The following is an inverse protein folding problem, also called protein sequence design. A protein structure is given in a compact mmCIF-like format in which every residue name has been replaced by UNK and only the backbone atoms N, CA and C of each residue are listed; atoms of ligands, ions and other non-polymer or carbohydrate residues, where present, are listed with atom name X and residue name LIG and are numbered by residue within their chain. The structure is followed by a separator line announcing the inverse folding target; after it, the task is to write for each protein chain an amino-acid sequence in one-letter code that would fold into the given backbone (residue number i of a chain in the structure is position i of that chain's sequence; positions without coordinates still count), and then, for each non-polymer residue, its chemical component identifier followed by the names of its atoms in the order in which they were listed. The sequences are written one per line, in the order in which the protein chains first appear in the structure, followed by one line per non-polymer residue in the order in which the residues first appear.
data_IF_821500078441
#
_entry.id   IF_821500078441
#
_cell.length_a   1.000
_cell.length_b   1.000
_cell.length_c   1.000
_cell.angle_alpha   90.00
_cell.angle_beta   90.00
_cell.angle_gamma   90.00
#
_symmetry.space_group_name_H-M   'P 1'
#
loop_
_entity.id
_entity.type
_entity.pdbx_description
1 polymer ?
#
# COMPACT_ATOMS: atom_id res chain seq x y z
N UNK A 1 12.65 22.20 -34.45
CA UNK A 1 12.73 21.20 -33.17
C UNK A 1 12.23 21.92 -31.99
N UNK A 2 11.66 21.83 -31.39
CA UNK A 2 10.83 22.54 -30.68
C UNK A 2 11.54 22.48 -29.19
N UNK A 3 11.93 23.10 -28.13
CA UNK A 3 12.78 22.52 -27.40
C UNK A 3 11.68 22.15 -25.66
N UNK A 4 10.26 22.73 -25.85
CA UNK A 4 9.26 22.13 -25.05
C UNK A 4 9.33 20.63 -25.09
N UNK A 5 9.31 20.02 -26.53
CA UNK A 5 9.10 18.20 -26.85
C UNK A 5 9.83 17.29 -25.70
N UNK A 6 11.47 18.56 -25.15
CA UNK A 6 12.13 17.60 -24.57
C UNK A 6 11.88 17.56 -23.30
N UNK A 7 10.53 18.45 -22.90
CA UNK A 7 10.36 18.48 -21.48
C UNK A 7 9.42 17.96 -21.17
N UNK A 8 9.73 16.79 -20.26
CA UNK A 8 8.52 15.59 -20.01
C UNK A 8 8.25 16.20 -18.23
N UNK A 9 7.30 17.50 -18.40
CA UNK A 9 6.71 17.67 -17.05
C UNK A 9 6.02 16.65 -15.89
N UNK A 10 6.04 15.34 -16.28
CA UNK A 10 5.07 14.44 -15.45
C UNK A 10 4.02 14.43 -15.45
N UNK A 11 3.15 13.63 -14.99
CA UNK A 11 1.77 13.31 -14.83
C UNK A 11 1.40 14.46 -14.09
N UNK A 12 0.08 14.77 -13.93
CA UNK A 12 -0.64 15.51 -13.35
C UNK A 12 -1.36 15.39 -11.94
N UNK A 13 -1.46 13.56 -12.23
CA UNK A 13 -1.62 12.80 -10.41
C UNK A 13 -0.65 12.31 -10.84
N UNK A 14 -0.24 11.64 -9.37
CA UNK A 14 1.13 11.16 -8.94
C UNK A 14 0.91 9.19 -9.22
N UNK A 15 -0.50 9.27 -9.25
CA UNK A 15 -0.61 8.02 -9.05
C UNK A 15 -0.34 7.11 -10.40
N UNK A 16 -0.39 8.45 -11.37
CA UNK A 16 -0.22 8.15 -12.86
C UNK A 16 1.29 8.96 -13.57
N UNK A 17 1.79 8.74 -12.52
CA UNK A 17 3.41 9.49 -12.51
C UNK A 17 4.28 8.19 -12.82
N UNK A 18 4.69 7.76 -13.88
CA UNK A 18 6.26 6.60 -13.80
C UNK A 18 7.28 6.82 -13.59
N UNK A 19 7.59 8.13 -13.38
CA UNK A 19 9.07 8.90 -13.29
C UNK A 19 8.89 9.46 -12.11
N UNK A 20 7.81 9.30 -11.08
CA UNK A 20 7.99 10.17 -10.11
C UNK A 20 8.83 9.78 -9.29
N UNK A 21 9.65 8.53 -9.20
CA UNK A 21 11.10 7.89 -8.26
C UNK A 21 12.22 8.71 -9.27
N UNK A 22 11.90 9.33 -9.84
CA UNK A 22 13.47 10.11 -10.74
C UNK A 22 13.62 11.35 -9.83
N UNK A 23 12.28 12.16 -9.85
CA UNK A 23 12.44 13.80 -9.29
C UNK A 23 11.80 13.48 -7.75
N UNK A 24 11.32 12.69 -7.45
CA UNK A 24 10.78 12.72 -6.37
C UNK A 24 11.66 13.69 -4.97
N UNK A 25 11.18 14.80 -4.38
CA UNK A 25 12.22 15.51 -3.41
C UNK A 25 11.58 14.80 -2.09
N UNK A 26 12.42 14.56 -1.18
CA UNK A 26 12.05 14.22 0.36
C UNK A 26 12.44 15.79 1.21
N UNK A 27 11.61 16.53 1.44
CA UNK A 27 12.02 17.25 2.56
C UNK A 27 11.82 17.16 3.57
N UNK A 28 11.93 15.60 4.13
CA UNK A 28 12.20 15.28 5.45
C UNK A 28 10.56 14.68 6.19
N UNK A 29 9.83 14.54 5.35
CA UNK A 29 8.47 13.59 5.21
C UNK A 29 8.68 12.41 5.77
N UNK A 30 9.47 11.67 4.65
CA UNK A 30 9.59 10.15 4.37
C UNK A 30 10.28 10.05 5.52
N UNK A 31 11.81 10.49 5.78
CA UNK A 31 12.58 10.59 7.07
C UNK A 31 11.62 10.17 8.37
N UNK A 32 11.12 11.33 8.75
CA UNK A 32 9.75 11.63 9.68
C UNK A 32 8.68 10.37 9.75
N UNK A 33 8.20 9.82 8.72
CA UNK A 33 7.49 8.50 8.52
C UNK A 33 8.05 7.18 8.79
N UNK A 34 9.87 6.91 8.24
CA UNK A 34 10.01 5.84 8.71
C UNK A 34 11.16 5.92 9.82
N UNK A 35 11.45 6.71 10.57
CA UNK A 35 12.05 6.73 11.70
C UNK A 35 10.73 7.06 12.73
N UNK A 36 9.44 6.84 12.72
CA UNK A 36 8.54 7.16 13.70
C UNK A 36 8.14 5.75 14.70
N UNK A 37 8.85 5.37 15.65
CA UNK A 37 8.45 4.26 16.40
C UNK A 37 6.78 3.64 16.45
N UNK A 38 5.83 4.47 16.16
CA UNK A 38 4.26 4.05 16.18
C UNK A 38 3.83 4.65 14.96
N UNK A 39 2.54 4.91 15.27
CA UNK A 39 1.58 5.53 14.40
C UNK A 39 2.12 6.67 13.77
N UNK A 40 1.89 7.20 12.27
CA UNK A 40 2.25 8.47 11.94
C UNK A 40 1.42 8.93 11.10
N UNK A 41 0.38 10.53 11.10
CA UNK A 41 -0.25 11.12 10.06
C UNK A 41 0.28 11.80 9.44
N UNK A 42 -0.02 12.28 8.23
CA UNK A 42 0.41 13.23 7.13
C UNK A 42 -0.76 13.69 6.54
N UNK A 43 -1.00 15.07 6.69
CA UNK A 43 -2.10 15.77 6.60
C UNK A 43 -1.38 17.20 6.26
N UNK A 44 -2.24 17.16 5.28
CA UNK A 44 -2.35 18.37 4.23
C UNK A 44 -3.18 18.72 3.00
N UNK A 45 -3.91 19.74 2.75
CA UNK A 45 -4.27 20.59 1.37
C UNK A 45 -4.52 19.27 0.05
N UNK A 46 -5.52 19.26 -0.81
CA UNK A 46 -5.47 18.85 -1.88
C UNK A 46 -3.92 19.36 -2.66
N UNK A 47 -3.20 18.14 -3.29
CA UNK A 47 -2.06 18.87 -4.31
C UNK A 47 -0.54 19.26 -3.14
N UNK A 48 -0.69 18.80 -1.95
CA UNK A 48 0.27 19.15 -0.98
C UNK A 48 1.03 17.44 -1.05
N UNK A 49 1.05 17.16 -2.29
CA UNK A 49 2.13 15.71 -2.70
C UNK A 49 1.98 14.01 -1.89
N UNK A 50 0.84 14.50 -0.99
CA UNK A 50 0.72 12.58 0.29
C UNK A 50 0.45 11.62 -0.63
N UNK A 51 -0.26 11.93 -2.14
CA UNK A 51 0.02 10.76 -2.60
C UNK A 51 1.18 10.10 -3.59
N UNK A 52 2.45 11.52 -3.66
CA UNK A 52 3.41 11.28 -4.17
C UNK A 52 4.26 10.36 -3.07
N UNK A 53 4.04 11.19 -2.28
CA UNK A 53 4.98 10.49 -0.74
C UNK A 53 4.13 8.35 -0.80
N UNK A 54 2.90 8.60 -0.61
CA UNK A 54 2.68 7.32 -0.49
C UNK A 54 3.07 6.18 -1.67
N UNK A 55 2.82 6.57 -2.96
CA UNK A 55 3.42 6.08 -4.30
C UNK A 55 5.13 6.01 -3.81
N UNK A 56 5.84 7.04 -3.99
CA UNK A 56 6.95 7.19 -3.85
C UNK A 56 7.91 5.69 -2.73
N UNK A 57 6.90 5.89 -1.60
CA UNK A 57 7.60 4.73 -0.54
C UNK A 57 7.01 3.46 -1.09
N UNK A 58 6.11 3.42 -1.47
CA UNK A 58 5.78 2.16 -2.07
C UNK A 58 6.60 1.59 -3.53
N UNK A 59 7.11 2.41 -4.33
CA UNK A 59 7.88 2.44 -5.73
C UNK A 59 9.18 1.61 -5.00
N UNK A 60 9.56 2.64 -4.24
CA UNK A 60 10.87 2.93 -3.88
C UNK A 60 11.41 1.91 -2.32
N UNK A 61 10.39 1.11 -1.71
CA UNK A 61 10.71 0.07 -0.85
C UNK A 61 11.83 -0.47 0.05
N UNK A 62 12.18 -0.74 -1.53
CA UNK A 62 14.14 -1.48 -0.99
C UNK A 62 14.71 -0.27 -0.20
N UNK A 63 14.51 1.10 -0.75
CA UNK A 63 15.68 1.93 -0.06
C UNK A 63 15.13 2.26 1.03
N UNK A 64 13.94 1.72 1.97
CA UNK A 64 13.24 2.31 3.49
C UNK A 64 12.97 1.32 4.29
N UNK A 65 13.44 0.53 3.86
CA UNK A 65 12.98 -1.09 4.84
C UNK A 65 13.87 -1.83 5.05
N UNK A 66 14.32 -2.57 6.11
CA UNK A 66 15.60 -3.61 7.01
C UNK A 66 15.00 -5.02 6.03
N UNK A 67 15.80 -5.30 5.86
CA UNK A 67 16.26 -6.63 5.30
C UNK A 67 15.01 -7.82 5.92
N UNK A 68 14.90 -7.31 7.08
CA UNK A 68 13.42 -8.49 7.69
C UNK A 68 12.17 -7.71 7.91
N UNK A 69 12.29 -6.01 7.37
CA UNK A 69 10.93 -5.40 7.59
C UNK A 69 9.57 -6.01 6.42
N UNK A 70 8.64 -5.29 6.20
CA UNK A 70 7.76 -5.86 4.78
C UNK A 70 6.95 -4.51 5.16
N UNK A 71 6.63 -3.66 3.80
CA UNK A 71 6.16 -2.65 3.68
C UNK A 71 4.77 -3.25 3.29
N UNK A 72 3.89 -3.38 3.38
CA UNK A 72 2.19 -3.32 3.33
C UNK A 72 1.78 -2.03 2.81
N UNK A 73 1.92 -1.36 1.45
CA UNK A 73 0.77 -0.11 0.87
C UNK A 73 -0.49 -0.94 0.75
N UNK A 74 -1.19 0.23 1.52
CA UNK A 74 -2.56 0.05 1.41
C UNK A 74 -3.78 0.86 0.95
N UNK A 75 -4.31 0.87 -0.36
CA UNK A 75 -4.62 2.03 -1.12
C UNK A 75 -6.53 1.91 -0.91
N UNK A 76 -7.09 3.04 -0.78
CA UNK A 76 -8.56 2.76 -1.00
C UNK A 76 -9.23 2.89 -2.41
N UNK A 77 -8.06 2.85 -3.36
CA UNK A 77 -8.56 3.06 -4.91
C UNK A 77 -8.61 0.87 -5.13
N UNK A 78 -7.54 0.50 -4.51
CA UNK A 78 -7.25 -0.87 -4.75
C UNK A 78 -8.46 -2.10 -4.16
N UNK A 79 -9.45 -1.49 -3.00
CA UNK A 79 -10.01 -2.05 -2.39
C UNK A 79 -11.38 -2.44 -3.28
N UNK A 80 -11.72 -3.65 -3.02
CA UNK A 80 -12.97 -4.27 -3.60
C UNK A 80 -14.45 -4.22 -2.49
N UNK A 81 -14.77 -2.95 -2.85
CA UNK A 81 -16.10 -2.38 -1.71
C UNK A 81 -17.24 -3.62 -1.97
N UNK A 82 -17.07 -4.57 -2.60
CA UNK A 82 -18.22 -5.72 -2.73
C UNK A 82 -17.48 -6.23 -1.66
N UNK A 83 -16.58 -6.64 -1.34
CA UNK A 83 -16.22 -7.63 0.09
C UNK A 83 -16.79 -6.93 1.46
N UNK A 84 -16.43 -5.62 1.46
CA UNK A 84 -17.32 -4.97 2.33
C UNK A 84 -19.02 -5.30 2.50
N UNK A 85 -19.37 -4.98 1.01
CA UNK A 85 -21.12 -5.13 1.28
C UNK A 85 -21.36 -6.31 2.15
N UNK A 86 -20.74 -7.35 1.44
CA UNK A 86 -21.02 -8.83 2.02
C UNK A 86 -20.40 -8.76 3.83
N UNK A 87 -19.88 -8.13 4.36
CA UNK A 87 -19.26 -8.61 5.60
C UNK A 87 -20.35 -7.18 6.44
N UNK A 88 -21.25 -6.21 5.98
CA UNK A 88 -22.10 -5.58 6.54
C UNK A 88 -23.21 -6.35 6.61
N UNK A 89 -23.56 -7.09 7.90
CA UNK A 89 -25.07 -8.20 8.09
C UNK A 89 -26.16 -6.42 8.32
N UNK A 90 -26.95 -6.70 7.78
CA UNK A 90 -27.80 -5.35 8.03
C UNK A 90 -28.62 -5.66 9.72
N UNK A 91 -28.13 -6.33 10.46
CA UNK A 91 -28.71 -6.30 11.80
C UNK A 91 -27.20 -5.84 12.85
N UNK A 92 -25.95 -5.33 12.61
CA UNK A 92 -24.92 -5.07 13.25
C UNK A 92 -24.78 -3.05 12.84
N UNK A 93 -24.53 -2.43 14.15
CA UNK A 93 -23.79 -1.37 14.32
C UNK A 93 -22.91 -0.81 12.81
N UNK A 94 -22.90 -0.11 11.70
CA UNK A 94 -22.29 0.16 10.60
C UNK A 94 -21.08 0.27 10.76
N UNK A 95 -20.65 0.86 12.46
CA UNK A 95 -19.49 1.25 12.52
C UNK A 95 -18.29 -0.09 13.01
N UNK A 96 -19.12 -1.27 13.25
CA UNK A 96 -18.30 -2.68 13.96
C UNK A 96 -18.48 -3.03 12.15
N UNK A 97 -19.36 -3.00 10.98
CA UNK A 97 -18.65 -3.84 9.92
C UNK A 97 -18.11 -3.16 9.23
N UNK A 98 -17.74 -1.45 9.48
CA UNK A 98 -16.03 -1.19 8.87
C UNK A 98 -15.03 -1.92 9.26
N UNK A 99 -14.99 -2.06 10.73
CA UNK A 99 -13.93 -2.34 11.51
C UNK A 99 -13.64 -3.96 11.33
N UNK A 100 -14.40 -4.45 10.87
CA UNK A 100 -14.21 -5.64 10.99
C UNK A 100 -13.86 -6.29 8.93
N UNK A 101 -13.93 -5.16 8.09
CA UNK A 101 -13.99 -5.68 6.81
C UNK A 101 -12.81 -4.84 6.60
N UNK A 102 -12.17 -3.70 7.57
CA UNK A 102 -10.73 -3.21 7.32
C UNK A 102 -10.02 -4.66 8.05
N UNK A 103 -10.19 -5.18 9.34
CA UNK A 103 -9.27 -6.17 9.65
C UNK A 103 -9.30 -7.60 8.55
N UNK A 104 -10.36 -7.75 8.21
CA UNK A 104 -10.39 -8.30 6.64
C UNK A 104 -9.17 -8.50 5.86
N UNK A 105 -9.39 -7.16 5.03
CA UNK A 105 -8.45 -6.56 3.48
C UNK A 105 -6.92 -6.50 4.87
N UNK A 106 -6.96 -5.86 5.65
CA UNK A 106 -5.14 -6.19 6.40
C UNK A 106 -4.67 -7.29 6.70
N UNK A 107 -5.57 -8.47 7.10
CA UNK A 107 -5.09 -9.81 7.29
C UNK A 107 -4.82 -10.33 5.63
N UNK A 108 -5.70 -10.33 4.82
CA UNK A 108 -5.21 -10.95 3.25
C UNK A 108 -4.03 -10.25 3.32
N UNK A 109 -3.72 -9.00 2.91
CA UNK A 109 -2.77 -8.15 2.62
C UNK A 109 -1.24 -8.37 3.18
N UNK A 110 -1.13 -9.09 4.65
CA UNK A 110 -0.65 -9.46 5.35
C UNK A 110 -0.39 -11.23 4.57
N UNK A 111 -1.34 -11.82 4.25
CA UNK A 111 -0.72 -12.78 4.13
C UNK A 111 -0.08 -13.27 2.65
N UNK A 112 -0.64 -12.36 1.93
CA UNK A 112 0.28 -12.24 0.40
C UNK A 112 1.31 -11.60 0.67
N UNK A 113 1.20 -10.82 1.59
CA UNK A 113 2.85 -10.08 2.01
C UNK A 113 4.33 -10.88 2.58
N UNK A 114 3.50 -11.58 3.54
CA UNK A 114 4.56 -12.55 3.80
C UNK A 114 4.84 -13.55 3.01
N UNK A 115 3.72 -14.09 2.37
CA UNK A 115 3.91 -15.23 1.70
C UNK A 115 5.07 -14.91 0.11
N UNK A 116 4.82 -13.47 -0.25
CA UNK A 116 5.61 -13.03 -1.25
C UNK A 116 7.20 -12.77 -0.34
N UNK A 117 7.41 -12.91 0.57
CA UNK A 117 8.62 -12.24 1.65
C UNK A 117 9.20 -13.73 0.79
N UNK A 118 8.42 -14.90 1.65
CA UNK A 118 9.46 -16.29 1.70
C UNK A 118 9.72 -16.73 0.00
N UNK A 119 8.83 -16.13 -0.99
CA UNK A 119 9.27 -16.60 -2.41
C UNK A 119 10.76 -16.00 -2.93
N UNK A 120 10.18 -14.50 -2.15
CA UNK A 120 11.48 -13.56 -2.89
C UNK A 120 12.68 -14.33 -2.33
N UNK A 121 12.61 -15.04 -0.12
CA UNK A 121 13.77 -15.18 0.26
C UNK A 121 13.89 -17.07 -0.64
N UNK A 122 13.58 -17.01 -1.29
CA UNK A 122 13.65 -18.53 -2.24
C UNK A 122 13.50 -19.47 -0.79
N UNK A 123 12.53 -19.42 0.07
CA UNK A 123 12.43 -19.94 1.54
C UNK A 123 11.07 -20.88 1.04
N UNK A 124 11.11 -22.13 2.18
CA UNK A 124 9.70 -22.74 1.71
C UNK A 124 8.72 -21.89 2.49
N UNK A 125 7.57 -21.71 2.28
CA UNK A 125 6.46 -21.16 2.73
C UNK A 125 5.81 -22.27 3.57
N UNK A 126 5.34 -21.52 4.90
CA UNK A 126 4.71 -22.37 6.19
C UNK A 126 3.56 -22.73 5.46
N UNK A 127 3.17 -23.76 6.05
CA UNK A 127 2.27 -24.79 5.52
C UNK A 127 0.85 -23.96 5.87
N UNK A 128 0.87 -23.98 7.01
CA UNK A 128 -0.20 -22.65 7.43
C UNK A 128 -0.39 -21.73 6.43
N UNK A 129 0.65 -21.15 6.30
CA UNK A 129 0.66 -19.69 5.21
C UNK A 129 -0.41 -20.05 4.07
N UNK A 130 0.47 -20.78 3.65
CA UNK A 130 -0.36 -21.27 2.35
C UNK A 130 -1.48 -22.25 2.55
N UNK A 131 -1.90 -23.03 3.64
CA UNK A 131 -3.45 -22.96 3.75
C UNK A 131 -4.11 -21.93 3.78
N UNK A 132 -3.78 -21.08 4.81
CA UNK A 132 -4.54 -19.23 4.39
C UNK A 132 -4.91 -18.97 3.15
N UNK A 133 -3.54 -18.85 2.18
CA UNK A 133 -3.82 -18.46 0.82
C UNK A 133 -4.86 -19.08 -0.07
N UNK A 134 -4.29 -20.72 -0.01
CA UNK A 134 -5.63 -21.03 -0.94
C UNK A 134 -7.29 -20.95 -0.09
N UNK A 135 -7.24 -20.82 0.86
CA UNK A 135 -8.95 -20.57 1.64
C UNK A 135 -8.62 -18.84 0.82
N UNK A 136 -8.03 -17.70 0.76
CA UNK A 136 -8.38 -16.67 0.19
C UNK A 136 -8.62 -16.78 -1.24
N UNK A 137 -7.85 -17.18 -2.31
CA UNK A 137 -8.14 -17.31 -3.70
C UNK A 137 -9.07 -18.29 -3.74
N UNK A 138 -10.22 -18.88 -3.02
CA UNK A 138 -11.36 -19.51 -3.04
C UNK A 138 -12.64 -18.17 -3.31
N UNK A 139 -12.12 -17.28 -1.90
CA UNK A 139 -13.39 -16.20 -1.70
C UNK A 139 -13.17 -15.54 -3.00
N UNK A 140 -12.09 -15.35 -3.48
CA UNK A 140 -11.49 -13.73 -4.63
C UNK A 140 -11.50 -14.32 -5.84
#
# INVERSE_FOLDING_TARGET
MNILDWIDVGKVSAERDDLLSEYFFDDGVLKGVIDSPSSFLILGRKGAGKTAVFKYLSDCKEKFIEKNDILIPLSFEDYNWNVHALLVDENKAQSLAYKQSWRFVILIECVKAFRGSFLAKHQAVPKRLEKANKLLEKIF
#
